data_IF_348834680174
#
_entry.id   IF_348834680174
#
_cell.length_a   1.000
_cell.length_b   1.000
_cell.length_c   1.000
_cell.angle_alpha   90.00
_cell.angle_beta   90.00
_cell.angle_gamma   90.00
#
_symmetry.space_group_name_H-M   'P 1'
#
loop_
_entity.id
_entity.type
_entity.pdbx_description
1 polymer ?
#
# COMPACT_ATOMS: atom_id res chain seq x y z
N UNK A 1 25.53 -10.39 -14.05
CA UNK A 1 25.07 -8.60 -13.63
C UNK A 1 23.83 -8.66 -14.46
N UNK A 2 22.61 -8.58 -13.93
CA UNK A 2 21.29 -8.28 -14.14
C UNK A 2 21.34 -6.53 -13.88
N UNK A 3 20.96 -6.03 -15.03
CA UNK A 3 20.25 -5.74 -16.10
C UNK A 3 19.00 -4.80 -14.93
N UNK A 4 18.81 -3.66 -14.79
CA UNK A 4 18.33 -2.57 -14.40
C UNK A 4 17.08 -2.26 -15.43
N UNK A 5 15.73 -2.88 -15.03
CA UNK A 5 14.55 -2.36 -16.17
C UNK A 5 13.85 -1.39 -15.42
N UNK A 6 14.14 -0.09 -15.43
CA UNK A 6 13.33 1.15 -15.40
C UNK A 6 12.00 1.21 -16.62
N UNK A 7 10.99 0.78 -15.07
CA UNK A 7 9.82 1.24 -15.70
C UNK A 7 9.03 2.44 -15.48
N UNK A 8 8.79 3.27 -16.05
CA UNK A 8 8.25 4.83 -16.10
C UNK A 8 6.68 4.94 -15.87
N UNK A 9 6.19 4.77 -14.85
CA UNK A 9 4.58 5.01 -14.16
C UNK A 9 4.30 6.61 -13.84
N UNK A 10 3.80 6.61 -14.37
CA UNK A 10 3.06 8.15 -14.65
C UNK A 10 2.11 8.20 -13.46
N UNK A 11 2.38 8.76 -12.53
CA UNK A 11 1.33 9.26 -11.29
C UNK A 11 0.26 9.69 -11.87
N UNK A 12 -1.13 9.16 -11.09
CA UNK A 12 -1.97 9.82 -11.21
C UNK A 12 -2.34 10.74 -10.15
N UNK A 13 -1.63 12.20 -10.77
CA UNK A 13 -2.01 13.55 -9.81
C UNK A 13 -3.47 13.94 -10.33
N UNK A 14 -4.40 13.48 -10.23
CA UNK A 14 -5.84 14.42 -10.34
C UNK A 14 -6.76 14.69 -9.04
N UNK A 15 -6.29 15.91 -9.18
CA UNK A 15 -7.46 17.07 -8.26
C UNK A 15 -8.07 16.50 -7.49
N UNK A 16 -7.81 16.93 -5.73
CA UNK A 16 -8.60 16.92 -4.49
C UNK A 16 -9.35 18.19 -5.26
N UNK A 17 -10.49 18.53 -5.65
CA UNK A 17 -11.43 19.54 -5.67
C UNK A 17 -12.40 19.86 -5.04
N UNK A 18 -11.71 20.75 -3.47
CA UNK A 18 -12.62 21.05 -2.28
C UNK A 18 -13.81 22.28 -2.65
N UNK A 19 -15.09 21.48 -3.20
CA UNK A 19 -16.37 21.92 -3.35
C UNK A 19 -16.85 21.47 -2.17
N UNK A 20 -17.93 22.29 -1.26
CA UNK A 20 -18.87 22.12 -0.20
C UNK A 20 -19.66 20.96 -0.72
N UNK A 21 -19.75 20.11 0.14
CA UNK A 21 -21.20 19.36 -0.35
C UNK A 21 -22.26 20.11 1.21
N UNK A 22 -23.30 19.99 0.39
CA UNK A 22 -24.64 20.79 1.50
C UNK A 22 -25.41 18.99 1.80
N UNK A 23 -25.27 19.54 2.83
CA UNK A 23 -26.01 18.40 3.90
C UNK A 23 -27.61 17.75 3.13
N UNK A 24 -27.40 16.99 2.39
CA UNK A 24 -29.02 16.06 2.37
C UNK A 24 -28.68 15.12 2.66
N UNK A 25 -29.54 14.77 4.06
CA UNK A 25 -30.42 13.27 4.58
C UNK A 25 -31.85 12.82 3.50
N UNK A 26 -30.88 11.42 2.48
CA UNK A 26 -31.94 10.91 2.39
C UNK A 26 -31.15 9.54 3.13
N UNK A 27 -32.43 9.05 3.69
CA UNK A 27 -31.80 7.74 3.98
C UNK A 27 -30.48 6.71 3.98
N UNK A 28 -30.09 6.63 4.25
CA UNK A 28 -29.06 5.26 4.31
C UNK A 28 -28.84 4.78 5.92
N UNK A 29 -29.19 3.57 5.86
CA UNK A 29 -29.22 3.05 7.36
C UNK A 29 -27.74 2.50 7.46
N UNK A 30 -26.90 3.28 8.19
CA UNK A 30 -25.74 3.11 8.67
C UNK A 30 -26.03 1.85 9.39
N UNK A 31 -25.86 0.41 8.64
CA UNK A 31 -25.53 -0.75 9.89
C UNK A 31 -23.82 -1.41 9.54
N UNK A 32 -23.53 -1.60 10.64
CA UNK A 32 -21.89 -1.54 10.50
C UNK A 32 -21.45 -3.08 9.41
N UNK A 33 -20.60 -2.71 8.48
CA UNK A 33 -20.08 -4.07 7.73
C UNK A 33 -19.11 -4.81 8.83
N UNK A 34 -19.40 -6.06 9.13
CA UNK A 34 -18.92 -6.86 10.22
C UNK A 34 -20.38 -7.52 10.56
N UNK A 35 -21.76 -7.87 10.40
CA UNK A 35 -22.63 -8.25 11.01
C UNK A 35 -22.39 -9.70 10.37
N UNK A 36 -23.00 -10.51 10.76
CA UNK A 36 -22.47 -12.03 10.67
C UNK A 36 -22.91 -12.72 9.10
N UNK A 37 -23.68 -12.08 8.40
CA UNK A 37 -24.36 -12.04 7.03
C UNK A 37 -23.40 -11.58 5.92
N UNK A 38 -22.40 -10.51 6.37
CA UNK A 38 -21.34 -9.90 5.04
C UNK A 38 -20.44 -10.11 5.14
N UNK A 39 -19.54 -10.00 4.10
CA UNK A 39 -17.81 -10.26 4.20
C UNK A 39 -16.96 -9.31 3.52
N UNK A 40 -16.18 -8.72 3.94
CA UNK A 40 -15.55 -7.58 3.31
C UNK A 40 -14.86 -8.43 2.53
N UNK A 41 -13.91 -7.62 1.20
CA UNK A 41 -13.02 -8.59 0.60
C UNK A 41 -12.04 -8.95 0.70
N UNK A 42 -11.58 -8.69 2.12
CA UNK A 42 -10.66 -9.84 3.10
C UNK A 42 -10.95 -11.22 3.39
N UNK A 43 -12.25 -10.71 3.65
CA UNK A 43 -12.64 -11.90 4.59
C UNK A 43 -13.34 -12.99 3.56
N UNK A 44 -13.75 -12.02 2.52
CA UNK A 44 -14.35 -13.35 1.17
C UNK A 44 -12.90 -13.92 0.32
N UNK A 45 -11.79 -13.16 0.88
CA UNK A 45 -10.64 -13.63 -0.53
C UNK A 45 -9.95 -14.76 0.91
N UNK A 46 -10.20 -14.68 1.96
CA UNK A 46 -9.51 -15.53 3.20
C UNK A 46 -10.49 -16.42 2.84
N UNK A 47 -12.16 -16.70 3.06
CA UNK A 47 -13.23 -17.75 3.07
C UNK A 47 -12.82 -18.47 1.59
N UNK A 48 -12.69 -18.18 0.36
CA UNK A 48 -12.40 -18.36 -0.65
C UNK A 48 -11.09 -19.29 -1.04
N UNK A 49 -10.05 -18.78 -0.25
CA UNK A 49 -8.68 -19.03 -0.45
C UNK A 49 -8.15 -18.65 -1.50
N UNK A 50 -8.13 -17.28 -2.39
CA UNK A 50 -8.13 -16.52 -3.13
C UNK A 50 -7.82 -15.41 -2.40
N UNK A 51 -6.77 -14.59 -3.70
CA UNK A 51 -6.30 -13.26 -3.63
C UNK A 51 -7.50 -11.95 -3.76
N UNK A 52 -7.31 -11.27 -3.29
CA UNK A 52 -8.49 -9.76 -3.24
C UNK A 52 -8.51 -9.94 -4.85
N UNK A 53 -7.71 -9.98 -5.60
CA UNK A 53 -7.87 -9.39 -7.25
C UNK A 53 -8.75 -10.44 -7.56
N UNK A 54 -8.61 -11.62 -7.13
CA UNK A 54 -9.40 -13.10 -7.62
C UNK A 54 -11.10 -12.57 -7.49
N UNK A 55 -11.05 -12.41 -6.21
CA UNK A 55 -12.52 -11.35 -5.72
C UNK A 55 -13.12 -10.58 -6.60
N UNK A 56 -11.83 -9.82 -6.61
CA UNK A 56 -12.28 -8.64 -7.84
C UNK A 56 -12.66 -8.84 -9.15
N UNK A 57 -12.24 -9.70 -9.22
CA UNK A 57 -12.56 -11.02 -10.85
C UNK A 57 -13.97 -11.55 -11.01
N UNK A 58 -14.07 -12.26 -9.74
CA UNK A 58 -15.57 -12.44 -9.56
C UNK A 58 -16.25 -11.76 -9.71
N UNK A 59 -16.45 -10.34 -9.03
CA UNK A 59 -16.84 -9.14 -9.39
C UNK A 59 -17.28 -8.80 -10.60
N UNK A 60 -16.17 -8.69 -11.41
CA UNK A 60 -16.24 -8.28 -12.64
C UNK A 60 -16.81 -9.31 -13.66
N UNK A 61 -16.64 -10.79 -13.54
CA UNK A 61 -17.31 -11.46 -14.28
C UNK A 61 -18.61 -11.55 -13.84
N UNK A 62 -19.44 -10.87 -13.00
CA UNK A 62 -20.61 -11.07 -12.90
C UNK A 62 -21.05 -11.90 -12.12
N UNK A 63 -19.79 -13.03 -11.09
CA UNK A 63 -20.15 -14.41 -10.20
C UNK A 63 -20.53 -13.61 -9.32
N UNK A 64 -19.82 -12.53 -8.38
CA UNK A 64 -20.00 -12.15 -7.23
C UNK A 64 -20.65 -10.80 -7.61
N UNK A 65 -21.85 -10.82 -6.11
CA UNK A 65 -22.60 -9.44 -6.22
C UNK A 65 -22.06 -8.93 -5.41
N UNK A 66 -22.22 -7.24 -5.61
CA UNK A 66 -21.85 -5.94 -4.24
C UNK A 66 -22.84 -5.69 -3.91
N UNK A 67 -22.67 -6.10 -2.75
CA UNK A 67 -24.27 -5.64 -1.65
C UNK A 67 -23.86 -4.36 -1.11
N UNK A 68 -22.80 -3.76 -0.78
CA UNK A 68 -22.20 -3.05 0.05
C UNK A 68 -20.98 -2.31 -0.30
N UNK A 69 -21.04 -1.14 -0.07
CA UNK A 69 -19.91 -0.23 -0.68
C UNK A 69 -19.16 0.80 0.32
N UNK A 70 -18.08 0.36 1.11
CA UNK A 70 -17.85 1.73 2.71
C UNK A 70 -16.94 2.22 1.85
N UNK A 71 -17.35 3.54 1.73
CA UNK A 71 -16.00 4.59 1.48
C UNK A 71 -15.24 5.03 3.08
N UNK A 72 -14.03 5.38 2.38
CA UNK A 72 -12.54 5.34 3.32
C UNK A 72 -12.41 6.52 2.98
N UNK A 73 -11.43 7.57 3.85
CA UNK A 73 -10.66 8.36 3.56
C UNK A 73 -10.24 8.33 1.92
N UNK A 74 -9.43 7.19 1.86
CA UNK A 74 -8.83 6.63 0.88
C UNK A 74 -9.26 5.46 0.12
N UNK A 75 -9.97 5.24 -1.07
CA UNK A 75 -10.73 4.08 -1.40
C UNK A 75 -11.41 4.01 -0.86
N UNK A 76 -12.25 2.88 -1.43
CA UNK A 76 -13.30 1.77 -1.20
C UNK A 76 -12.96 0.57 -0.80
N UNK A 77 -13.89 -0.33 0.04
CA UNK A 77 -13.97 -1.53 0.31
C UNK A 77 -15.43 -1.87 -0.05
N UNK A 78 -15.53 -3.05 -0.22
CA UNK A 78 -16.87 -3.82 -0.88
C UNK A 78 -16.69 -4.86 -0.05
N UNK A 79 -18.31 -4.74 0.46
CA UNK A 79 -18.77 -6.38 0.84
C UNK A 79 -20.00 -7.22 0.10
N UNK A 80 -20.19 -8.50 0.71
CA UNK A 80 -20.56 -9.20 0.26
C UNK A 80 -21.52 -10.21 0.95
N UNK A 81 -22.66 -10.77 0.30
CA UNK A 81 -23.46 -11.72 1.33
C UNK A 81 -22.40 -13.04 1.50
N UNK A 82 -22.51 -13.64 2.50
CA UNK A 82 -21.83 -14.32 2.74
C UNK A 82 -21.97 -15.62 2.84
N UNK A 83 -23.63 -16.03 2.23
CA UNK A 83 -24.39 -16.82 1.78
C UNK A 83 -23.74 -16.99 0.14
N UNK A 84 -23.92 -15.99 -0.28
CA UNK A 84 -23.60 -16.20 -1.75
C UNK A 84 -21.72 -16.29 -1.91
N UNK A 85 -21.04 -15.72 -1.14
CA UNK A 85 -19.93 -16.04 -1.14
C UNK A 85 -19.53 -17.68 -0.82
N UNK A 86 -19.78 -18.27 0.17
CA UNK A 86 -20.26 -19.48 0.17
C UNK A 86 -20.23 -20.30 -0.87
N UNK A 87 -21.47 -20.24 -1.85
CA UNK A 87 -22.13 -20.96 -2.52
C UNK A 87 -20.81 -20.76 -4.35
N UNK A 88 -19.92 -20.36 -3.76
CA UNK A 88 -18.92 -19.98 -5.18
C UNK A 88 -17.48 -21.26 -4.44
N UNK A 89 -17.69 -21.79 -3.09
CA UNK A 89 -16.64 -22.88 -2.95
C UNK A 89 -16.43 -23.70 -3.40
N UNK A 90 -18.16 -24.60 -3.99
CA UNK A 90 -18.17 -25.64 -4.31
C UNK A 90 -17.70 -25.52 -6.11
N UNK A 91 -18.07 -24.50 -6.78
CA UNK A 91 -17.66 -23.75 -8.09
C UNK A 91 -16.20 -23.31 -8.27
N UNK A 92 -15.71 -23.15 -7.20
CA UNK A 92 -14.02 -22.61 -7.62
C UNK A 92 -13.08 -23.37 -8.22
N UNK A 93 -13.32 -24.59 -8.02
CA UNK A 93 -12.14 -25.74 -9.17
C UNK A 93 -12.51 -25.23 -10.59
N UNK A 94 -13.87 -24.90 -10.67
CA UNK A 94 -14.14 -24.75 -12.27
C UNK A 94 -13.62 -23.37 -12.92
N UNK A 95 -13.62 -22.15 -11.93
CA UNK A 95 -13.26 -20.79 -12.15
C UNK A 95 -12.14 -20.61 -12.57
N UNK A 96 -11.22 -21.44 -10.89
CA UNK A 96 -9.31 -21.95 -11.16
C UNK A 96 -9.23 -22.61 -12.44
N UNK A 97 -9.65 -23.02 -12.95
CA UNK A 97 -9.35 -23.90 -14.49
C UNK A 97 -9.92 -22.81 -15.61
N UNK A 98 -11.18 -21.82 -16.06
CA UNK A 98 -11.02 -21.62 -16.30
C UNK A 98 -10.21 -20.34 -17.06
N UNK A 99 -9.72 -19.71 -15.79
CA UNK A 99 -8.76 -18.30 -15.56
C UNK A 99 -7.29 -19.15 -15.76
N UNK A 100 -6.88 -20.56 -15.58
CA UNK A 100 -6.16 -20.98 -16.41
C UNK A 100 -5.57 -21.25 -17.08
N UNK A 101 -6.94 -21.66 -18.11
CA UNK A 101 -7.08 -21.73 -19.95
C UNK A 101 -6.80 -20.37 -20.58
N UNK A 102 -7.14 -19.23 -20.15
CA UNK A 102 -7.06 -17.77 -20.59
C UNK A 102 -5.66 -17.33 -20.35
N UNK A 103 -4.61 -17.84 -19.11
CA UNK A 103 -3.47 -17.38 -19.02
C UNK A 103 -2.89 -18.43 -20.13
N UNK A 104 -3.13 -19.74 -19.99
CA UNK A 104 -2.16 -20.43 -21.01
C UNK A 104 -2.44 -19.70 -22.50
N UNK A 105 -3.52 -19.51 -22.92
CA UNK A 105 -3.86 -18.90 -24.20
C UNK A 105 -3.11 -17.44 -24.03
N UNK A 106 -3.32 -16.72 -23.00
CA UNK A 106 -2.47 -15.60 -23.14
C UNK A 106 -0.95 -15.43 -23.62
N UNK A 107 -0.50 -16.40 -22.44
CA UNK A 107 1.16 -16.63 -22.82
C UNK A 107 1.66 -18.02 -23.24
N UNK A 108 1.00 -19.01 -23.66
CA UNK A 108 0.89 -19.99 -24.05
C UNK A 108 1.27 -20.69 -23.35
N UNK A 109 0.64 -22.49 -22.80
CA UNK A 109 0.73 -23.29 -22.20
C UNK A 109 1.54 -22.89 -21.72
N UNK A 110 2.83 -23.37 -22.42
CA UNK A 110 4.22 -24.09 -21.40
C UNK A 110 5.02 -22.94 -20.90
N UNK A 111 4.85 -21.82 -21.48
CA UNK A 111 4.91 -20.53 -20.76
C UNK A 111 4.00 -20.15 -19.07
N UNK A 112 2.82 -20.23 -19.42
CA UNK A 112 1.96 -20.44 -18.64
C UNK A 112 1.81 -21.33 -17.51
N UNK A 113 2.57 -22.56 -17.69
CA UNK A 113 2.97 -24.16 -16.60
C UNK A 113 4.33 -23.63 -15.94
N UNK A 114 5.29 -22.99 -16.65
CA UNK A 114 6.66 -22.50 -16.05
C UNK A 114 6.33 -21.29 -15.26
N UNK A 115 5.27 -20.44 -15.66
CA UNK A 115 5.03 -19.04 -14.50
C UNK A 115 4.49 -20.02 -13.30
N UNK A 116 3.10 -20.80 -12.97
CA UNK A 116 2.10 -21.17 -12.07
C UNK A 116 3.76 -22.12 -11.15
N UNK A 117 4.21 -22.96 -12.09
CA UNK A 117 5.57 -23.58 -11.02
C UNK A 117 5.94 -22.50 -10.41
N UNK A 118 6.24 -21.69 -10.98
CA UNK A 118 7.45 -20.45 -10.28
C UNK A 118 6.78 -19.45 -9.00
N UNK A 119 4.96 -19.24 -9.51
CA UNK A 119 4.68 -18.90 -8.50
C UNK A 119 4.19 -19.68 -7.16
N UNK A 120 3.82 -21.09 -7.74
CA UNK A 120 4.06 -21.81 -5.99
C UNK A 120 5.09 -22.07 -5.26
N UNK A 121 6.55 -21.81 -5.98
CA UNK A 121 7.28 -22.10 -5.36
C UNK A 121 7.85 -20.64 -4.58
N UNK A 122 7.36 -19.70 -5.47
CA UNK A 122 7.07 -17.97 -4.73
C UNK A 122 6.63 -18.04 -3.24
N UNK A 123 5.52 -18.48 -3.34
CA UNK A 123 4.33 -18.88 -2.25
C UNK A 123 4.78 -20.02 -0.95
N UNK A 124 5.41 -20.71 -1.27
CA UNK A 124 6.25 -21.54 -0.12
C UNK A 124 7.06 -20.54 0.22
N UNK A 125 8.48 -20.18 -0.48
CA UNK A 125 9.19 -19.08 0.29
C UNK A 125 8.73 -18.07 1.13
N UNK A 126 7.22 -17.34 0.39
CA UNK A 126 7.17 -16.24 1.38
C UNK A 126 6.33 -16.87 2.82
N UNK A 127 5.85 -17.92 2.67
CA UNK A 127 5.25 -18.72 3.84
C UNK A 127 6.55 -19.20 5.03
N UNK A 128 7.56 -20.04 4.01
CA UNK A 128 8.62 -20.12 5.26
C UNK A 128 9.12 -18.62 5.27
N UNK A 129 9.25 -17.87 4.76
CA UNK A 129 10.29 -16.23 5.11
C UNK A 129 9.12 -15.67 6.72
N UNK A 130 7.77 -15.71 6.25
CA UNK A 130 7.00 -15.17 7.47
C UNK A 130 6.91 -16.29 8.65
N UNK A 131 7.00 -17.26 8.68
CA UNK A 131 7.38 -18.43 9.95
C UNK A 131 8.72 -18.08 10.37
N UNK A 132 9.46 -17.95 9.93
CA UNK A 132 11.57 -17.52 10.21
C UNK A 132 10.78 -16.52 10.61
N UNK A 133 10.69 -15.38 9.96
CA UNK A 133 10.81 -14.18 10.49
C UNK A 133 9.79 -14.37 12.28
N UNK A 134 8.79 -14.54 12.21
CA UNK A 134 7.96 -14.78 13.10
C UNK A 134 8.36 -15.55 14.72
N UNK A 135 9.13 -16.14 14.13
CA UNK A 135 9.93 -17.14 14.92
C UNK A 135 11.57 -16.35 15.80
N UNK A 136 11.49 -15.63 14.93
CA UNK A 136 13.22 -14.69 15.12
C UNK A 136 12.82 -13.39 15.56
N UNK A 137 10.76 -13.41 16.61
CA UNK A 137 10.87 -12.39 17.62
C UNK A 137 10.79 -13.38 18.74
N UNK A 138 10.66 -14.09 18.71
CA UNK A 138 10.77 -15.19 20.04
C UNK A 138 11.71 -14.47 21.24
N UNK A 139 13.45 -13.91 20.18
CA UNK A 139 14.22 -13.65 21.17
C UNK A 139 14.49 -12.57 21.49
N UNK A 140 13.65 -11.84 21.20
CA UNK A 140 13.47 -10.19 21.18
C UNK A 140 12.81 -9.81 22.59
N UNK A 141 13.03 -8.54 23.15
CA UNK A 141 12.19 -8.05 24.26
C UNK A 141 10.65 -7.86 23.69
N UNK A 142 9.84 -7.89 24.48
CA UNK A 142 8.50 -7.79 24.32
C UNK A 142 7.95 -7.05 23.59
N UNK A 143 7.99 -5.37 23.71
CA UNK A 143 7.66 -4.01 22.49
C UNK A 143 8.71 -4.40 21.45
N UNK A 144 9.70 -4.52 21.06
CA UNK A 144 10.47 -5.06 20.02
C UNK A 144 9.79 -5.96 19.44
N UNK A 145 9.76 -7.21 19.72
CA UNK A 145 8.81 -8.34 19.20
C UNK A 145 7.57 -7.65 18.41
N UNK A 146 6.89 -6.76 19.50
CA UNK A 146 5.61 -5.98 18.75
C UNK A 146 6.17 -5.02 17.53
N UNK A 147 6.83 -4.18 18.07
CA UNK A 147 7.00 -3.18 16.80
C UNK A 147 7.47 -4.10 15.94
N UNK A 148 8.72 -5.21 15.45
CA UNK A 148 8.32 -5.67 14.51
C UNK A 148 7.74 -6.67 13.79
N UNK A 149 6.89 -6.91 14.73
CA UNK A 149 5.62 -7.91 14.33
C UNK A 149 5.07 -6.58 13.56
N UNK A 150 4.02 -5.68 14.31
CA UNK A 150 3.36 -4.68 13.76
C UNK A 150 3.80 -3.98 12.10
N UNK A 151 5.74 -4.12 12.20
CA UNK A 151 6.10 -3.21 11.07
C UNK A 151 6.10 -4.27 10.02
N UNK A 152 6.30 -5.91 10.27
CA UNK A 152 5.95 -6.95 9.14
C UNK A 152 4.22 -6.64 8.41
N UNK A 153 3.31 -6.46 9.36
CA UNK A 153 2.12 -6.75 8.91
C UNK A 153 2.21 -5.70 8.16
N UNK A 154 2.00 -4.02 8.69
CA UNK A 154 2.29 -2.95 8.01
C UNK A 154 3.00 -2.67 6.68
N UNK A 155 4.49 -3.92 6.20
CA UNK A 155 5.21 -3.53 4.96
C UNK A 155 4.01 -4.31 4.03
N UNK A 156 3.25 -5.85 4.22
CA UNK A 156 2.37 -6.06 3.82
C UNK A 156 1.04 -5.17 3.10
N UNK A 157 0.70 -4.94 4.02
CA UNK A 157 -0.28 -3.99 4.36
C UNK A 157 -0.03 -2.79 2.61
N UNK A 158 0.98 -2.34 3.09
CA UNK A 158 1.46 -1.24 2.01
C UNK A 158 1.64 -2.00 0.85
N UNK A 159 1.76 -3.00 0.57
CA UNK A 159 2.20 -3.79 -0.85
C UNK A 159 0.18 -4.08 -1.34
N UNK A 160 -0.72 -4.26 -0.35
CA UNK A 160 -2.08 -4.49 -0.67
C UNK A 160 -2.72 -3.20 -1.48
N UNK A 161 -2.57 -2.30 -0.57
CA UNK A 161 -2.82 -0.55 -0.90
C UNK A 161 -2.64 -0.50 -2.34
N UNK A 162 -1.40 -0.60 -3.11
CA UNK A 162 -0.49 -0.94 -3.82
C UNK A 162 -1.42 -1.62 -5.51
N UNK A 163 -1.62 -2.92 -4.73
CA UNK A 163 -2.31 -3.94 -5.11
C UNK A 163 -3.47 -3.00 -5.86
N UNK A 164 -4.43 -2.17 -5.43
CA UNK A 164 -5.70 -1.52 -5.35
C UNK A 164 -6.89 -2.06 -4.13
N UNK A 165 -6.03 -2.39 -2.69
CA UNK A 165 -6.83 -1.85 -1.69
C UNK A 165 -6.78 -0.66 -0.84
N UNK A 166 -6.84 0.74 -1.92
CA UNK A 166 -6.40 1.86 -1.22
C UNK A 166 -7.05 2.18 0.18
N UNK A 167 -8.22 1.97 0.79
CA UNK A 167 -8.73 1.84 1.75
C UNK A 167 -7.52 1.45 2.91
N UNK A 168 -6.56 0.77 2.97
CA UNK A 168 -5.79 0.40 3.68
C UNK A 168 -4.95 1.01 4.03
N UNK A 169 -4.87 2.42 3.12
CA UNK A 169 -4.28 3.61 4.21
C UNK A 169 -4.81 4.44 4.85
N UNK A 170 -5.75 4.33 5.08
CA UNK A 170 -6.20 5.01 6.66
C UNK A 170 -6.22 3.97 7.64
N UNK A 171 -6.15 2.66 7.78
CA UNK A 171 -5.53 1.70 8.80
C UNK A 171 -3.60 2.43 9.04
N UNK A 172 -2.85 1.96 7.66
CA UNK A 172 -1.91 2.30 7.74
C UNK A 172 -1.34 3.47 8.56
N UNK A 173 -1.81 4.90 8.32
CA UNK A 173 -2.18 6.15 9.25
C UNK A 173 -2.42 5.74 10.53
N UNK A 174 -3.59 5.28 11.13
CA UNK A 174 -3.79 4.90 12.87
C UNK A 174 -2.56 4.37 13.25
N UNK A 175 -2.13 2.94 12.25
CA UNK A 175 -0.63 2.01 13.32
C UNK A 175 0.27 3.27 12.84
N UNK A 176 0.50 3.78 11.98
CA UNK A 176 1.90 4.54 12.54
C UNK A 176 1.80 5.59 13.76
N UNK A 177 0.93 6.13 13.48
CA UNK A 177 0.02 7.08 14.31
C UNK A 177 0.59 6.38 15.77
N UNK A 178 -0.11 5.21 15.76
CA UNK A 178 -0.07 4.37 17.25
C UNK A 178 1.61 4.07 17.84
N UNK A 179 2.52 3.98 16.43
CA UNK A 179 3.76 3.50 17.24
C UNK A 179 4.11 4.45 17.00
N UNK A 180 3.84 5.59 16.59
CA UNK A 180 5.25 7.01 17.61
C UNK A 180 4.32 7.30 18.96
N UNK A 181 3.26 6.94 19.06
CA UNK A 181 2.47 6.62 20.67
C UNK A 181 3.56 5.73 21.26
N UNK A 182 3.24 4.94 21.18
CA UNK A 182 3.62 3.51 22.02
C UNK A 182 5.60 3.47 21.82
N UNK A 183 6.02 3.66 20.98
CA UNK A 183 7.36 3.40 20.81
C UNK A 183 8.45 4.39 20.76
N UNK A 184 9.79 4.46 20.69
CA UNK A 184 10.79 5.57 20.94
C UNK A 184 12.32 4.28 19.90
N UNK A 185 12.55 5.16 19.59
CA UNK A 185 14.19 5.05 19.37
C UNK A 185 15.12 3.85 20.37
N UNK A 186 15.18 3.91 21.52
CA UNK A 186 15.18 3.15 22.48
C UNK A 186 15.03 1.63 22.15
N UNK A 187 13.69 1.31 21.58
CA UNK A 187 12.74 0.28 21.20
C UNK A 187 13.03 -0.02 19.34
N UNK A 188 13.81 0.89 18.87
CA UNK A 188 14.41 0.56 17.83
C UNK A 188 13.16 1.96 16.36
N UNK A 189 12.31 2.74 17.09
CA UNK A 189 11.75 3.20 16.77
C UNK A 189 12.19 4.84 16.20
N UNK A 190 12.93 5.20 15.15
CA UNK A 190 12.90 6.62 14.65
C UNK A 190 12.08 7.06 14.20
N UNK A 191 11.59 8.92 14.30
CA UNK A 191 11.07 9.67 13.06
C UNK A 191 11.31 10.27 13.00
N UNK A 192 11.82 10.65 11.44
CA UNK A 192 12.38 11.74 10.91
C UNK A 192 11.23 12.55 9.52
N UNK A 193 12.01 13.91 9.92
CA UNK A 193 11.19 14.55 8.82
C UNK A 193 11.98 15.23 7.71
N UNK A 194 11.69 14.48 6.88
CA UNK A 194 12.27 14.52 5.42
C UNK A 194 11.94 15.55 4.54
N UNK A 195 12.36 16.75 4.63
CA UNK A 195 11.94 18.38 3.65
C UNK A 195 12.03 17.87 2.45
N UNK A 196 10.76 17.80 1.49
CA UNK A 196 10.82 18.36 0.23
C UNK A 196 11.24 19.12 -0.29
N UNK A 197 12.32 18.89 -1.23
CA UNK A 197 13.04 19.84 -2.42
C UNK A 197 11.57 20.54 -3.49
N UNK A 198 12.56 21.81 -3.62
CA UNK A 198 11.46 22.76 -4.56
C UNK A 198 10.93 22.04 -5.75
N UNK A 199 9.53 22.08 -5.78
CA UNK A 199 8.99 21.87 -7.03
C UNK A 199 8.73 22.35 -8.22
N UNK A 200 9.85 22.72 -9.35
CA UNK A 200 9.33 23.84 -10.34
C UNK A 200 7.99 23.28 -11.55
N UNK A 201 6.99 24.35 -11.39
CA UNK A 201 6.38 23.97 -12.79
C UNK A 201 6.63 24.98 -14.19
N UNK A 202 7.81 24.37 -14.88
CA UNK A 202 8.30 25.38 -15.89
C UNK A 202 6.57 26.04 -16.60
N UNK A 203 7.17 27.11 -17.14
CA UNK A 203 5.70 27.91 -17.75
C UNK A 203 6.10 27.72 -18.94
N UNK A 204 5.38 28.30 -20.27
CA UNK A 204 5.27 27.57 -21.66
C UNK A 204 6.59 28.09 -22.33
N UNK A 205 7.20 29.19 -21.66
CA UNK A 205 8.69 29.70 -22.69
C UNK A 205 10.05 28.62 -21.67
N UNK A 206 9.97 28.42 -20.85
CA UNK A 206 10.54 27.70 -20.28
C UNK A 206 10.53 25.99 -20.75
N UNK A 207 9.33 25.71 -20.89
CA UNK A 207 8.99 24.19 -21.85
C UNK A 207 10.12 24.39 -22.91
N UNK A 208 9.56 25.96 -23.69
CA UNK A 208 9.84 25.70 -24.85
C UNK A 208 11.56 25.69 -25.25
N UNK A 209 12.30 26.54 -24.06
CA UNK A 209 13.92 26.62 -23.88
C UNK A 209 14.27 25.26 -23.49
N UNK A 210 13.72 24.69 -22.79
CA UNK A 210 13.95 22.65 -22.06
C UNK A 210 13.79 21.76 -23.85
N UNK A 211 13.13 22.31 -24.90
CA UNK A 211 13.07 21.46 -25.98
C UNK A 211 13.80 21.52 -26.86
N UNK A 212 14.05 23.63 -26.96
CA UNK A 212 15.53 23.61 -27.42
C UNK A 212 16.76 23.32 -27.32
N UNK A 213 16.87 23.69 -26.22
CA UNK A 213 18.44 22.70 -25.50
C UNK A 213 18.45 21.38 -25.71
N UNK A 214 17.70 20.54 -26.05
CA UNK A 214 17.22 18.90 -25.85
C UNK A 214 17.13 18.15 -24.91
N UNK A 215 17.04 19.09 -23.72
CA UNK A 215 16.82 18.49 -22.35
C UNK A 215 15.66 17.91 -21.84
N UNK A 216 15.39 17.48 -21.39
CA UNK A 216 14.13 16.63 -20.63
C UNK A 216 13.57 17.93 -19.55
N UNK A 217 12.47 17.69 -19.23
CA UNK A 217 11.83 19.37 -17.81
C UNK A 217 12.52 18.64 -16.64
N UNK A 218 13.10 17.37 -16.47
CA UNK A 218 13.56 17.42 -15.02
C UNK A 218 14.83 17.53 -14.89
N UNK A 219 15.48 17.32 -16.49
CA UNK A 219 16.77 17.70 -16.23
C UNK A 219 17.19 18.99 -16.53
N UNK A 220 16.32 19.91 -17.35
CA UNK A 220 16.28 21.17 -17.31
C UNK A 220 15.88 22.28 -16.22
N UNK A 221 14.95 21.53 -15.05
CA UNK A 221 14.69 22.16 -14.10
C UNK A 221 16.24 22.47 -12.88
N UNK A 222 16.49 21.18 -12.74
CA UNK A 222 17.71 20.80 -11.99
C UNK A 222 19.21 21.81 -12.20
N UNK A 223 19.01 22.03 -13.84
CA UNK A 223 20.07 22.83 -14.39
C UNK A 223 19.67 24.00 -13.71
N UNK A 224 18.64 24.73 -14.58
CA UNK A 224 18.35 26.03 -14.69
C UNK A 224 17.25 26.68 -13.74
N UNK A 225 16.58 25.69 -12.64
CA UNK A 225 15.61 26.11 -11.40
C UNK A 225 14.20 27.28 -12.02
N UNK A 226 14.09 26.76 -13.67
CA UNK A 226 13.18 27.52 -13.83
C UNK A 226 13.32 29.25 -13.78
N UNK A 227 11.93 29.76 -14.79
CA UNK A 227 12.31 31.89 -14.78
C UNK A 227 11.32 31.86 -13.21
N UNK A 228 11.29 33.39 -13.20
CA UNK A 228 9.88 33.89 -12.39
C UNK A 228 8.72 33.17 -12.73
N UNK A 229 8.63 33.16 -13.97
CA UNK A 229 6.93 33.21 -13.93
C UNK A 229 7.09 31.50 -13.86
N UNK A 230 7.57 30.71 -13.38
CA UNK A 230 7.62 29.32 -13.10
C UNK A 230 6.89 28.82 -11.96
N UNK A 231 5.71 28.48 -11.50
CA UNK A 231 5.33 28.00 -10.22
C UNK A 231 6.24 27.04 -9.53
N UNK A 232 6.90 27.97 -8.29
CA UNK A 232 7.50 26.66 -7.63
C UNK A 232 6.77 26.81 -6.24
N UNK A 233 7.04 25.17 -5.96
CA UNK A 233 6.13 24.87 -4.48
C UNK A 233 7.45 24.41 -3.99
N UNK A 234 8.13 25.59 -2.33
CA UNK A 234 8.23 24.79 -1.65
C UNK A 234 7.70 23.68 -0.98
N UNK A 235 8.90 22.88 -0.58
CA UNK A 235 8.50 21.66 0.38
C UNK A 235 7.85 20.37 -0.16
N UNK A 236 8.08 20.44 -1.38
CA UNK A 236 7.19 19.78 -2.68
C UNK A 236 7.51 18.01 -2.35
N UNK A 237 5.95 17.23 -1.51
CA UNK A 237 6.97 16.02 -0.88
C UNK A 237 7.72 16.04 0.12
N UNK A 238 7.34 17.21 1.36
CA UNK A 238 8.06 16.56 2.65
C UNK A 238 7.03 15.51 3.10
N UNK A 239 7.59 15.14 4.12
CA UNK A 239 7.36 13.00 4.09
C UNK A 239 7.98 13.62 5.61
N UNK A 240 7.10 12.56 6.50
CA UNK A 240 7.91 12.01 7.53
C UNK A 240 8.57 10.45 7.25
N UNK A 241 9.45 9.89 8.11
CA UNK A 241 9.99 8.69 7.96
C UNK A 241 10.20 7.88 9.06
N UNK A 242 9.38 7.11 8.91
CA UNK A 242 9.08 6.08 10.41
C UNK A 242 10.25 4.89 10.29
N UNK A 243 11.58 4.96 10.61
CA UNK A 243 13.06 3.97 10.70
C UNK A 243 12.43 2.95 11.72
N UNK A 244 12.12 1.57 11.58
CA UNK A 244 12.56 0.58 12.45
C UNK A 244 13.85 -0.38 12.42
N UNK A 245 14.74 -0.28 13.74
CA UNK A 245 15.52 -0.46 12.91
C UNK A 245 16.25 -1.43 14.44
N UNK A 246 16.18 -2.44 14.98
CA UNK A 246 16.50 -3.41 15.68
C UNK A 246 17.06 -4.86 15.25
N UNK A 247 18.13 -5.22 16.03
CA UNK A 247 18.94 -6.23 15.01
C UNK A 247 19.03 -6.51 13.95
N UNK A 248 18.87 -8.07 13.58
CA UNK A 248 18.88 -7.71 11.87
C UNK A 248 17.87 -7.21 11.18
N UNK A 249 17.03 -6.89 11.59
CA UNK A 249 15.26 -5.95 11.35
C UNK A 249 15.39 -4.66 11.04
N UNK A 250 14.95 -4.25 9.51
CA UNK A 250 14.91 -3.30 9.56
C UNK A 250 13.38 -2.66 8.36
N UNK A 251 12.96 -1.93 8.44
CA UNK A 251 11.53 -1.51 8.12
C UNK A 251 11.59 -0.12 7.62
N UNK A 252 11.44 0.35 6.50
CA UNK A 252 10.77 2.25 6.40
C UNK A 252 9.64 2.28 5.66
N UNK A 253 8.54 3.23 6.72
CA UNK A 253 7.43 3.39 6.02
C UNK A 253 7.74 5.31 5.77
N UNK A 254 6.76 5.51 4.90
CA UNK A 254 6.82 7.34 4.70
C UNK A 254 5.06 7.46 4.59
N UNK A 255 4.88 8.56 5.35
CA UNK A 255 3.60 9.24 5.50
C UNK A 255 3.79 10.70 4.76
N UNK A 256 3.24 11.57 3.85
CA UNK A 256 2.50 12.85 3.19
C UNK A 256 2.78 13.65 5.33
N UNK A 257 3.58 14.82 4.47
CA UNK A 257 3.86 15.88 6.00
C UNK A 257 2.56 16.33 6.20
N UNK A 258 1.59 16.52 5.06
CA UNK A 258 0.35 17.00 5.79
C UNK A 258 -0.34 16.31 6.39
N UNK A 259 -0.58 15.02 6.11
CA UNK A 259 -1.37 13.90 6.63
C UNK A 259 -1.23 14.31 8.30
N UNK A 260 0.48 13.63 8.52
CA UNK A 260 0.79 12.98 10.03
C UNK A 260 1.26 14.40 10.63
N UNK A 261 1.37 15.59 10.29
CA UNK A 261 1.64 16.79 11.00
C UNK A 261 0.47 16.97 12.36
N UNK A 262 -0.93 16.59 12.03
CA UNK A 262 -2.10 16.84 12.94
C UNK A 262 -1.96 15.73 14.07
N UNK A 263 -0.84 14.87 14.41
CA UNK A 263 -1.35 13.69 14.95
C UNK A 263 0.23 13.27 15.92
N UNK A 264 1.38 13.59 14.91
CA UNK A 264 2.73 13.51 15.61
C UNK A 264 2.69 14.89 16.33
N UNK A 265 3.31 13.92 17.93
CA UNK A 265 3.50 15.23 18.71
C UNK A 265 4.71 16.30 18.30
N UNK A 266 5.11 17.70 18.41
CA UNK A 266 5.78 18.27 18.42
C UNK A 266 7.03 17.89 16.93
N UNK A 267 5.99 17.69 16.05
CA UNK A 267 6.50 17.67 14.76
C UNK A 267 7.87 18.19 13.71
N UNK A 268 7.64 19.57 14.83
CA UNK A 268 8.72 20.49 14.19
C UNK A 268 10.13 20.70 15.05
N UNK A 269 9.87 19.42 16.24
CA UNK A 269 11.37 18.90 17.13
C UNK A 269 11.87 17.96 16.69
N UNK A 270 11.45 17.11 15.51
CA UNK A 270 11.97 16.07 14.91
C UNK A 270 13.12 16.25 14.29
N UNK A 271 14.38 15.08 14.03
CA UNK A 271 15.11 15.41 13.39
C UNK A 271 14.90 15.92 11.92
N UNK A 272 15.44 16.77 11.27
CA UNK A 272 15.26 16.61 10.02
C UNK A 272 15.61 16.18 9.11
N UNK A 273 16.13 16.28 8.22
CA UNK A 273 16.74 16.16 6.74
C UNK A 273 16.41 16.70 5.70
N UNK A 274 17.43 17.20 5.20
CA UNK A 274 17.16 17.52 3.38
C UNK A 274 16.78 16.30 2.63
N UNK A 275 16.07 16.10 1.52
CA UNK A 275 16.09 15.21 0.75
C UNK A 275 17.51 15.34 -0.29
N UNK A 276 18.28 14.63 -0.13
CA UNK A 276 19.14 14.53 -1.21
C UNK A 276 18.56 13.65 -2.57
N UNK A 277 18.58 13.81 -3.31
CA UNK A 277 18.61 13.39 -5.04
C UNK A 277 19.49 12.54 -5.27
N UNK A 278 19.02 10.81 -5.69
CA UNK A 278 20.11 10.25 -5.67
C UNK A 278 20.79 9.43 -4.40
N UNK A 279 20.16 9.71 -3.41
CA UNK A 279 20.56 8.65 -2.23
C UNK A 279 19.49 8.54 -1.74
N UNK A 280 18.19 7.87 -2.29
CA UNK A 280 17.13 6.93 -1.97
C UNK A 280 18.18 5.79 -1.40
N UNK A 281 18.78 5.63 -0.02
CA UNK A 281 19.14 4.46 0.64
C UNK A 281 18.16 3.22 0.46
N UNK A 282 18.42 2.69 -1.17
CA UNK A 282 17.82 1.53 -1.45
C UNK A 282 16.60 1.42 -0.92
N UNK A 283 15.93 2.18 -0.89
CA UNK A 283 14.39 2.37 -0.64
C UNK A 283 13.55 2.35 -1.52
N UNK A 284 13.14 1.49 -2.42
CA UNK A 284 11.94 1.72 -3.59
C UNK A 284 11.16 2.43 -2.88
N UNK A 285 10.05 2.75 -3.26
CA UNK A 285 8.28 3.54 -2.69
C UNK A 285 7.94 1.93 -3.22
N UNK A 286 7.25 1.13 -2.26
CA UNK A 286 7.20 -0.27 -1.87
C UNK A 286 6.27 -1.26 -3.34
N UNK A 287 6.15 -2.16 -3.88
CA UNK A 287 6.04 -2.29 -4.91
C UNK A 287 4.24 -3.11 -4.67
N UNK A 288 3.32 -3.31 -5.52
CA UNK A 288 2.07 -4.11 -5.65
C UNK A 288 2.37 -5.31 -5.10
N UNK A 289 1.65 -5.72 -4.36
CA UNK A 289 1.09 -6.75 -3.95
C UNK A 289 1.35 -7.83 -4.89
N UNK A 290 1.93 -9.30 -4.69
CA UNK A 290 2.18 -10.25 -5.69
C UNK A 290 1.27 -11.51 -5.80
N UNK A 291 0.89 -12.34 -6.72
CA UNK A 291 -0.21 -13.14 -6.18
C UNK A 291 0.03 -13.91 -5.36
N UNK A 292 1.66 -14.45 -5.43
CA UNK A 292 2.34 -15.49 -5.03
C UNK A 292 2.22 -15.15 -3.26
N UNK A 293 2.75 -13.72 -2.60
CA UNK A 293 2.51 -13.08 -1.78
C UNK A 293 1.06 -13.04 -1.21
N UNK A 294 0.51 -12.71 -1.70
CA UNK A 294 -0.96 -12.80 -0.95
C UNK A 294 -1.68 -13.81 -0.30
N UNK A 295 -1.03 -14.96 -1.11
CA UNK A 295 -1.23 -16.16 -0.98
C UNK A 295 -0.64 -16.72 0.48
N UNK A 296 0.63 -16.36 0.64
CA UNK A 296 1.18 -16.39 1.43
C UNK A 296 0.97 -15.92 2.65
N UNK A 297 0.37 -14.48 2.89
CA UNK A 297 0.50 -13.38 3.66
C UNK A 297 -1.46 -12.68 3.87
N UNK A 298 -2.14 -13.43 4.11
CA UNK A 298 -3.60 -13.09 3.23
C UNK A 298 -3.90 -11.66 4.17
N UNK A 299 -5.00 -11.08 3.31
CA UNK A 299 -5.37 -9.44 3.53
C UNK A 299 -5.97 -9.44 5.30
N UNK A 300 -6.71 -10.64 5.26
CA UNK A 300 -7.94 -10.81 6.49
C UNK A 300 -6.69 -10.70 7.84
N UNK A 301 -5.54 -11.34 7.06
CA UNK A 301 -4.24 -11.69 8.35
C UNK A 301 -3.32 -10.56 8.99
N UNK A 302 -3.24 -9.54 7.58
CA UNK A 302 -2.75 -8.33 7.71
C UNK A 302 -3.51 -7.39 8.57
N UNK A 303 -5.08 -7.61 8.49
CA UNK A 303 -5.71 -6.42 8.71
C UNK A 303 -6.07 -6.93 9.81
N UNK A 304 -6.39 -7.99 10.58
CA UNK A 304 -6.58 -8.39 12.04
C UNK A 304 -5.38 -8.06 13.35
N UNK A 305 -3.80 -8.30 12.26
CA UNK A 305 -3.05 -7.93 13.04
C UNK A 305 -2.50 -6.89 13.39
N UNK A 306 -2.95 -5.94 12.51
CA UNK A 306 -3.06 -4.08 13.37
C UNK A 306 -3.92 -3.58 13.67
N UNK A 307 -5.12 -3.89 13.32
CA UNK A 307 -6.83 -3.61 13.80
C UNK A 307 -6.15 -4.07 15.74
N UNK A 308 -5.84 -5.27 16.07
CA UNK A 308 -5.70 -5.81 17.23
C UNK A 308 -4.45 -4.68 17.59
N UNK A 309 -3.75 -4.62 17.07
CA UNK A 309 -2.30 -3.13 17.37
C UNK A 309 -2.91 -2.11 17.53
N UNK A 310 -3.46 -1.48 16.95
CA UNK A 310 -4.51 -0.34 17.09
C UNK A 310 -5.56 0.07 18.16
N UNK A 311 -5.83 -1.26 18.47
CA UNK A 311 -7.21 -1.38 19.34
C UNK A 311 -8.57 -1.26 18.96
N UNK A 312 -8.56 -1.50 17.40
CA UNK A 312 -9.96 -1.35 16.63
C UNK A 312 -10.85 -2.63 16.94
N UNK A 313 -11.97 -2.66 17.16
CA UNK A 313 -12.72 -3.69 17.31
C UNK A 313 -12.87 -4.72 15.80
N UNK A 314 -12.32 -5.97 15.94
CA UNK A 314 -12.29 -7.01 14.72
C UNK A 314 -13.91 -7.55 14.66
#
# INVERSE_FOLDING_TARGET
MPGIITYNYALASDKINVAGVVKEKRGMTIMEPGSENYLTTAQAADLLNITPAAVRRLVREGLLEVKHTKRYKFGVDQSFDRAAVEKLLPRLPEFKRKWHAEEDFRLGAKKAAFKRLEDQKKTRAYQGFKERFLLSLEDYPERVALLLRTSFFLYHLNHYAKGGEEYLYDLKEETLKKMSEKFTSLEGLEVILVEGGEKIYLCETCRLKARSMGLDYVKYKSVQGGCPRCRKESDYYSLFEFRVKYGDHFFCFHTPYQVAKSWLKNPLELPCKTHVPGREEARAFGRPITEAEALAVSLEEVIRELEVFTGEPV
#
